data_IF_906685892108
#
_entry.id   IF_906685892108
#
_cell.length_a   1.000
_cell.length_b   1.000
_cell.length_c   1.000
_cell.angle_alpha   90.00
_cell.angle_beta   90.00
_cell.angle_gamma   90.00
#
_symmetry.space_group_name_H-M   'P 1'
#
loop_
_entity.id
_entity.type
_entity.pdbx_description
1 polymer ?
#
# COMPACT_ATOMS: atom_id res chain seq x y z
N UNK A 1 -11.24 -15.99 -3.14
CA UNK A 1 -11.46 -14.77 -1.62
C UNK A 1 -12.23 -15.40 -0.54
N UNK A 2 -11.47 -15.48 0.50
CA UNK A 2 -11.83 -15.96 1.77
C UNK A 2 -13.42 -14.69 2.59
N UNK A 3 -14.08 -15.67 2.66
CA UNK A 3 -15.04 -14.88 3.09
C UNK A 3 -15.42 -15.49 4.98
N UNK A 4 -15.95 -14.62 5.87
CA UNK A 4 -16.31 -15.00 7.00
C UNK A 4 -17.26 -14.01 7.39
N UNK A 5 -18.70 -15.05 8.14
CA UNK A 5 -19.67 -14.04 9.27
C UNK A 5 -19.24 -13.14 9.84
N UNK A 6 -19.99 -12.43 10.08
CA UNK A 6 -19.76 -11.26 11.16
C UNK A 6 -20.02 -11.97 12.70
N UNK A 7 -20.59 -13.03 13.37
CA UNK A 7 -20.67 -13.99 14.08
C UNK A 7 -18.91 -13.96 14.03
N UNK A 8 -18.77 -14.84 13.65
CA UNK A 8 -17.01 -15.81 13.58
C UNK A 8 -16.34 -14.89 13.09
N UNK A 9 -16.75 -13.80 12.85
CA UNK A 9 -15.23 -12.76 13.02
C UNK A 9 -15.43 -11.99 14.34
N UNK A 10 -16.50 -11.95 15.12
CA UNK A 10 -16.45 -11.72 16.37
C UNK A 10 -15.38 -12.33 17.70
N UNK A 11 -15.83 -13.87 16.87
CA UNK A 11 -15.37 -15.02 17.86
C UNK A 11 -13.71 -15.33 17.52
N UNK A 12 -13.14 -14.45 16.51
CA UNK A 12 -12.30 -15.30 16.12
C UNK A 12 -11.22 -14.04 15.46
N UNK A 13 -11.68 -12.62 15.99
CA UNK A 13 -11.33 -11.29 15.38
C UNK A 13 -9.40 -11.63 15.61
N UNK A 14 -8.87 -11.50 16.52
CA UNK A 14 -7.40 -11.32 16.63
C UNK A 14 -7.12 -12.43 15.82
N UNK A 15 -6.94 -13.82 15.99
CA UNK A 15 -6.48 -15.03 15.13
C UNK A 15 -6.40 -14.56 13.71
N UNK A 16 -7.75 -13.59 13.15
CA UNK A 16 -8.12 -13.43 11.75
C UNK A 16 -7.35 -12.01 11.28
N UNK A 17 -7.32 -11.58 12.58
CA UNK A 17 -6.04 -10.71 12.28
C UNK A 17 -4.53 -11.29 11.96
N UNK A 18 -4.15 -12.01 12.84
CA UNK A 18 -2.88 -12.81 12.48
C UNK A 18 -2.34 -12.79 11.21
N UNK A 19 -3.41 -13.81 10.99
CA UNK A 19 -3.34 -14.52 9.70
C UNK A 19 -4.02 -14.03 8.29
N UNK A 20 -4.29 -12.84 8.42
CA UNK A 20 -4.75 -12.11 7.02
C UNK A 20 -3.59 -12.02 5.55
N UNK A 21 -3.98 -12.72 4.97
CA UNK A 21 -3.11 -12.65 3.52
C UNK A 21 -3.34 -11.37 2.89
N UNK A 22 -2.35 -10.87 1.70
CA UNK A 22 -2.74 -10.05 1.41
C UNK A 22 -4.03 -10.18 0.32
N UNK A 23 -4.62 -10.70 0.13
CA UNK A 23 -6.03 -10.68 -0.70
C UNK A 23 -7.09 -9.67 0.17
N UNK A 24 -6.85 -10.06 1.43
CA UNK A 24 -7.71 -9.87 2.74
C UNK A 24 -9.03 -10.65 2.72
N UNK A 25 -9.70 -10.58 3.84
CA UNK A 25 -10.88 -11.64 4.27
C UNK A 25 -12.38 -10.53 3.83
N UNK A 26 -13.48 -10.88 3.23
CA UNK A 26 -14.71 -10.37 3.19
C UNK A 26 -15.52 -10.72 4.52
N UNK A 27 -16.14 -10.00 5.46
CA UNK A 27 -16.60 -9.93 6.43
C UNK A 27 -18.46 -9.96 5.72
N UNK A 28 -19.39 -10.70 6.20
CA UNK A 28 -20.67 -11.00 5.57
C UNK A 28 -21.39 -10.77 6.86
N UNK A 29 -22.49 -10.23 6.73
CA UNK A 29 -23.74 -9.92 7.76
C UNK A 29 -25.07 -10.64 6.90
N UNK A 30 -25.86 -11.28 7.51
CA UNK A 30 -26.87 -12.46 6.80
C UNK A 30 -26.80 -12.12 5.33
N UNK A 31 -25.26 -12.97 5.09
CA UNK A 31 -24.68 -13.11 3.74
C UNK A 31 -24.70 -12.20 2.69
N UNK A 32 -24.70 -10.73 3.03
CA UNK A 32 -24.19 -9.94 2.51
C UNK A 32 -22.99 -9.08 2.60
N UNK A 33 -22.15 -8.99 1.85
CA UNK A 33 -20.49 -8.01 2.24
C UNK A 33 -20.86 -7.01 3.31
N UNK A 34 -19.91 -6.92 4.46
CA UNK A 34 -20.47 -5.31 4.90
C UNK A 34 -18.80 -5.01 5.05
N UNK A 35 -17.82 -5.39 5.23
CA UNK A 35 -16.39 -4.89 5.70
C UNK A 35 -15.34 -6.12 4.88
N UNK A 36 -14.61 -5.38 4.83
CA UNK A 36 -13.11 -6.06 4.32
C UNK A 36 -12.23 -6.07 5.43
N UNK A 37 -11.56 -7.28 5.71
CA UNK A 37 -10.14 -7.20 6.69
C UNK A 37 -8.96 -7.58 5.69
N UNK A 38 -8.07 -6.16 5.51
CA UNK A 38 -6.98 -6.33 5.06
C UNK A 38 -5.79 -6.07 5.42
N UNK A 39 -4.16 -6.80 5.01
CA UNK A 39 -3.63 -6.07 6.15
C UNK A 39 -3.08 -4.74 5.53
N UNK A 40 -2.32 -3.98 6.59
CA UNK A 40 -1.83 -2.68 6.58
C UNK A 40 -0.31 -2.99 5.84
N UNK A 41 -0.28 -2.64 3.96
CA UNK A 41 0.87 -2.62 3.73
C UNK A 41 1.62 -1.31 3.38
N UNK A 42 2.63 -1.33 4.62
CA UNK A 42 3.60 -0.56 4.63
C UNK A 42 4.86 -0.05 3.54
N UNK A 43 5.03 -1.42 2.77
CA UNK A 43 6.32 -1.22 1.81
C UNK A 43 5.65 -0.56 0.25
N UNK A 44 6.50 0.87 0.90
CA UNK A 44 6.44 1.37 -0.03
C UNK A 44 7.65 0.69 -1.17
N UNK A 45 8.21 0.05 -0.94
CA UNK A 45 9.37 -0.85 -1.60
C UNK A 45 8.46 -1.40 -3.00
N UNK A 46 7.07 -0.91 -3.26
CA UNK A 46 6.18 -1.38 -4.40
C UNK A 46 6.35 0.00 -5.21
N UNK A 47 6.36 0.83 -5.07
CA UNK A 47 6.39 2.36 -5.09
C UNK A 47 7.96 2.80 -6.17
N UNK A 48 9.28 2.13 -5.77
CA UNK A 48 10.26 2.09 -6.03
C UNK A 48 10.22 1.76 -7.61
N UNK A 49 10.93 2.58 -8.46
CA UNK A 49 10.28 2.40 -10.00
C UNK A 49 9.55 2.60 -10.65
N UNK A 50 7.65 2.71 -9.95
CA UNK A 50 6.95 1.98 -10.57
C UNK A 50 6.47 3.21 -11.54
N UNK A 51 7.34 4.47 -11.37
CA UNK A 51 7.39 5.56 -12.41
C UNK A 51 8.27 5.31 -13.66
N UNK A 52 8.86 4.43 -13.63
CA UNK A 52 9.99 4.41 -14.42
C UNK A 52 9.69 4.74 -16.11
N UNK A 53 10.56 5.11 -16.71
CA UNK A 53 10.01 5.47 -17.97
C UNK A 53 8.51 6.53 -18.59
N UNK A 54 7.64 6.87 -17.28
CA UNK A 54 6.44 7.67 -17.09
C UNK A 54 6.63 9.01 -16.79
N UNK A 55 7.94 9.29 -16.14
CA UNK A 55 8.44 10.75 -15.92
C UNK A 55 9.66 11.30 -16.87
N UNK A 56 9.26 12.60 -17.19
CA UNK A 56 9.79 13.50 -18.42
C UNK A 56 10.84 14.68 -17.26
N UNK A 57 11.82 14.86 -17.25
CA UNK A 57 12.58 16.13 -16.54
C UNK A 57 12.44 17.25 -17.97
N UNK A 58 11.51 18.36 -17.05
CA UNK A 58 11.11 19.53 -18.08
C UNK A 58 12.66 20.47 -17.64
N UNK A 59 13.59 20.57 -17.06
CA UNK A 59 14.96 21.47 -17.00
C UNK A 59 16.07 20.64 -16.15
N UNK A 60 17.02 21.41 -15.75
CA UNK A 60 18.39 21.03 -15.64
C UNK A 60 17.75 20.81 -14.23
N UNK A 61 17.35 19.41 -13.48
CA UNK A 61 17.53 19.43 -12.46
C UNK A 61 18.67 18.90 -11.20
N UNK A 62 19.82 18.71 -11.81
CA UNK A 62 21.24 18.45 -11.88
C UNK A 62 21.99 19.12 -11.56
N UNK A 63 21.33 20.80 -11.84
CA UNK A 63 22.49 21.90 -11.77
C UNK A 63 21.97 22.42 -10.53
N UNK A 64 22.75 23.48 -9.63
CA UNK A 64 22.72 23.84 -8.44
C UNK A 64 22.01 25.87 -9.14
N UNK A 65 21.80 25.80 -10.10
CA UNK A 65 21.61 27.32 -10.64
C UNK A 65 22.71 28.39 -10.14
N UNK A 66 23.73 27.74 -9.99
CA UNK A 66 24.62 28.82 -9.03
C UNK A 66 26.26 28.50 -10.08
N UNK A 67 26.85 29.55 -10.83
CA UNK A 67 28.00 29.72 -11.20
C UNK A 67 29.06 29.43 -10.28
N UNK A 68 29.98 28.29 -10.46
CA UNK A 68 31.22 28.62 -9.76
C UNK A 68 32.29 29.01 -10.37
N UNK A 69 32.72 29.79 -9.29
CA UNK A 69 33.83 30.87 -9.56
C UNK A 69 35.43 30.38 -8.69
N UNK A 70 36.00 29.16 -9.46
CA UNK A 70 36.83 28.51 -9.22
C UNK A 70 38.33 29.48 -8.99
N UNK A 71 38.10 30.45 -9.14
CA UNK A 71 39.43 31.18 -9.09
C UNK A 71 39.72 31.94 -7.68
N UNK A 72 40.75 31.65 -6.99
CA UNK A 72 41.80 32.54 -6.61
C UNK A 72 42.50 32.68 -6.44
#
# INVERSE_FOLDING_TARGET
MKSVPAARFKEQCLALLDRVGPDGIIITKHGKPVAKLVPIHTDSVKLIGSFKGKIKIKGNILSTGVKWDAES
#
